data_IF_443994348296
#
_entry.id   IF_443994348296
#
_cell.length_a   1.000
_cell.length_b   1.000
_cell.length_c   1.000
_cell.angle_alpha   90.00
_cell.angle_beta   90.00
_cell.angle_gamma   90.00
#
_symmetry.space_group_name_H-M   'P 1'
#
loop_
_entity.id
_entity.type
_entity.pdbx_description
1 polymer ?
#
# COMPACT_ATOMS: atom_id res chain seq x y z
N UNK A 1 -8.41 25.52 39.76
CA UNK A 1 -9.08 25.06 38.53
C UNK A 1 -8.05 25.67 37.47
N UNK A 2 -8.41 24.51 37.10
CA UNK A 2 -7.65 23.98 35.97
C UNK A 2 -7.90 24.50 34.26
N UNK A 3 -7.61 25.38 33.80
CA UNK A 3 -8.44 25.50 32.20
C UNK A 3 -7.40 24.85 31.11
N UNK A 4 -8.02 23.59 30.58
CA UNK A 4 -7.42 22.84 29.69
C UNK A 4 -8.72 22.21 28.97
N UNK A 5 -8.29 22.31 27.51
CA UNK A 5 -8.82 21.22 26.85
C UNK A 5 -10.56 21.75 26.13
N UNK A 6 -10.50 22.56 24.99
CA UNK A 6 -11.20 22.60 23.51
C UNK A 6 -10.32 22.87 22.45
N UNK A 7 -9.41 21.71 21.95
CA UNK A 7 -9.02 21.40 20.88
C UNK A 7 -9.78 20.77 19.92
N UNK A 8 -10.93 21.49 19.42
CA UNK A 8 -11.50 21.09 18.37
C UNK A 8 -10.64 20.45 16.79
N UNK A 9 -10.59 19.42 16.59
CA UNK A 9 -9.68 19.25 15.35
C UNK A 9 -11.33 18.96 14.14
N UNK A 10 -11.02 20.07 13.61
CA UNK A 10 -11.61 20.46 12.37
C UNK A 10 -10.55 19.91 11.44
N UNK A 11 -10.67 18.48 10.72
CA UNK A 11 -10.91 17.68 10.03
C UNK A 11 -11.48 17.99 8.34
N UNK A 12 -10.71 19.61 8.26
CA UNK A 12 -11.62 20.39 6.94
C UNK A 12 -11.18 19.52 5.67
N UNK A 13 -12.03 18.15 5.29
CA UNK A 13 -12.15 18.39 4.14
C UNK A 13 -11.41 18.96 2.90
N UNK A 14 -10.26 18.02 2.73
CA UNK A 14 -9.54 17.88 1.39
C UNK A 14 -10.58 17.43 0.29
N UNK A 15 -10.58 18.01 0.03
CA UNK A 15 -11.55 17.90 -1.61
C UNK A 15 -10.97 16.72 -2.21
N UNK A 16 -11.73 15.62 -2.30
CA UNK A 16 -11.31 14.21 -3.31
C UNK A 16 -11.52 14.90 -4.29
N UNK A 17 -10.06 15.37 -5.43
CA UNK A 17 -9.79 14.87 -6.38
C UNK A 17 -9.97 13.68 -7.31
N UNK A 18 -11.08 13.18 -7.63
CA UNK A 18 -11.46 12.07 -7.81
C UNK A 18 -10.64 11.66 -8.86
N UNK A 19 -10.13 10.17 -8.76
CA UNK A 19 -9.69 9.36 -10.29
C UNK A 19 -11.21 9.95 -11.26
N UNK A 20 -10.88 10.70 -12.14
CA UNK A 20 -11.69 10.43 -13.30
C UNK A 20 -11.74 9.09 -14.04
N UNK A 21 -12.24 7.84 -13.71
CA UNK A 21 -11.84 6.52 -14.32
C UNK A 21 -12.23 6.60 -15.97
N UNK A 22 -10.83 7.07 -16.59
CA UNK A 22 -11.23 7.29 -17.79
C UNK A 22 -10.35 6.15 -18.38
N UNK A 23 -10.69 5.35 -18.75
CA UNK A 23 -9.65 4.25 -19.51
C UNK A 23 -9.42 4.93 -20.81
N UNK A 24 -8.18 5.24 -20.94
CA UNK A 24 -8.24 5.87 -22.30
C UNK A 24 -7.25 5.21 -23.11
N UNK A 25 -7.52 5.06 -24.74
CA UNK A 25 -6.66 4.45 -25.12
C UNK A 25 -5.17 4.64 -25.49
N UNK A 26 -4.29 4.27 -25.48
CA UNK A 26 -2.70 4.58 -25.84
C UNK A 26 -2.54 5.26 -27.12
N UNK A 27 -3.66 5.49 -27.93
CA UNK A 27 -3.56 6.55 -28.76
C UNK A 27 -3.55 7.52 -28.19
N UNK A 28 -4.43 7.84 -26.88
CA UNK A 28 -4.60 9.17 -26.55
C UNK A 28 -2.99 9.47 -25.45
N UNK A 29 -2.21 8.77 -25.24
CA UNK A 29 -0.85 9.34 -24.37
C UNK A 29 -0.44 10.68 -24.83
N UNK A 30 0.34 11.07 -23.96
CA UNK A 30 1.18 12.33 -24.15
C UNK A 30 1.91 11.91 -25.21
N UNK A 31 2.49 12.71 -25.97
CA UNK A 31 3.24 12.10 -27.32
C UNK A 31 4.39 11.72 -26.98
N UNK A 32 5.28 12.30 -25.99
CA UNK A 32 6.31 12.05 -25.17
C UNK A 32 6.45 10.89 -24.72
N UNK A 33 5.12 9.99 -24.04
CA UNK A 33 4.90 9.01 -23.26
C UNK A 33 4.62 7.93 -24.42
N UNK A 34 5.50 7.02 -24.51
CA UNK A 34 5.55 6.10 -25.63
C UNK A 34 4.82 4.54 -25.37
N UNK A 35 3.86 4.61 -26.20
CA UNK A 35 2.78 3.27 -25.51
C UNK A 35 4.00 1.73 -25.62
N UNK A 36 3.20 0.80 -25.13
CA UNK A 36 4.28 -0.35 -24.85
C UNK A 36 3.35 -1.90 -25.70
N UNK A 37 3.98 -2.32 -25.90
CA UNK A 37 3.56 -4.13 -26.38
C UNK A 37 3.74 -5.24 -25.74
N UNK A 38 2.65 -6.38 -25.66
CA UNK A 38 3.08 -7.17 -25.13
C UNK A 38 3.21 -7.24 -23.27
N UNK A 39 2.97 -6.04 -22.85
CA UNK A 39 3.11 -6.00 -20.97
C UNK A 39 2.29 -4.82 -20.43
N UNK A 40 2.19 -4.91 -19.37
CA UNK A 40 1.66 -3.69 -18.30
C UNK A 40 2.81 -2.66 -17.66
N UNK A 41 2.66 -1.46 -18.26
CA UNK A 41 4.08 -0.87 -17.52
C UNK A 41 3.54 0.04 -16.82
N UNK A 42 4.54 0.56 -15.31
CA UNK A 42 4.00 1.97 -14.57
C UNK A 42 4.62 3.10 -15.44
N UNK A 43 4.37 4.09 -15.67
CA UNK A 43 5.27 5.21 -16.10
C UNK A 43 4.63 6.43 -15.01
N UNK A 44 6.16 7.15 -14.80
CA UNK A 44 6.37 8.70 -14.20
C UNK A 44 6.75 9.69 -14.90
N UNK A 45 5.36 10.49 -15.29
CA UNK A 45 5.91 11.52 -16.31
C UNK A 45 6.51 13.25 -15.25
N UNK A 46 8.13 12.51 -15.17
CA UNK A 46 8.63 13.70 -14.42
C UNK A 46 9.19 14.83 -15.29
N UNK A 47 8.89 14.72 -16.48
CA UNK A 47 9.12 15.95 -17.41
C UNK A 47 7.88 17.25 -17.07
N UNK A 48 7.07 16.66 -16.86
CA UNK A 48 5.44 17.23 -16.55
C UNK A 48 4.70 17.20 -15.19
N UNK A 49 5.02 18.12 -14.25
CA UNK A 49 4.21 18.38 -13.27
C UNK A 49 2.79 18.41 -13.22
N UNK A 50 2.07 17.85 -13.37
CA UNK A 50 0.71 18.09 -13.42
C UNK A 50 -0.20 19.06 -12.65
N UNK A 51 -1.06 19.14 -12.67
CA UNK A 51 -2.21 20.18 -11.69
C UNK A 51 -1.68 19.85 -9.82
N UNK A 52 -1.49 21.30 -9.71
CA UNK A 52 -0.86 21.14 -7.95
C UNK A 52 0.64 21.04 -7.58
N UNK A 53 1.27 20.80 -8.59
CA UNK A 53 2.33 19.70 -8.78
C UNK A 53 2.75 18.23 -8.54
N UNK A 54 1.49 17.46 -8.55
CA UNK A 54 1.95 15.88 -8.44
C UNK A 54 2.15 15.56 -9.48
N UNK A 55 2.80 14.34 -9.73
CA UNK A 55 3.39 13.73 -11.05
C UNK A 55 2.66 13.15 -11.54
N UNK A 56 2.20 13.10 -12.67
CA UNK A 56 1.15 12.13 -13.45
C UNK A 56 1.96 10.74 -13.54
N UNK A 57 1.25 9.83 -13.11
CA UNK A 57 1.63 8.52 -13.27
C UNK A 57 0.43 7.77 -14.60
N UNK A 58 1.34 6.84 -15.28
CA UNK A 58 0.61 6.49 -16.68
C UNK A 58 0.99 4.74 -16.06
N UNK A 59 -0.64 4.19 -15.95
CA UNK A 59 -0.50 2.42 -16.37
C UNK A 59 -0.83 2.16 -17.28
N UNK A 60 0.19 1.45 -18.16
CA UNK A 60 -0.04 1.31 -19.30
C UNK A 60 -0.52 0.07 -19.72
N UNK A 61 -1.38 -0.34 -20.47
CA UNK A 61 -1.46 -1.46 -20.81
C UNK A 61 -1.62 -2.00 -21.98
N UNK A 62 -0.15 -2.76 -22.46
CA UNK A 62 -0.10 -2.98 -24.15
C UNK A 62 -0.34 -4.72 -24.18
N UNK A 63 -1.17 -5.30 -23.15
CA UNK A 63 -0.70 -6.64 -23.36
C UNK A 63 -2.62 -6.48 -23.81
N UNK A 64 -2.82 -8.51 -24.38
CA UNK A 64 -4.20 -8.66 -24.74
C UNK A 64 -5.00 -8.80 -23.49
N UNK A 65 -4.97 -8.41 -22.24
CA UNK A 65 -5.22 -8.59 -21.00
C UNK A 65 -5.89 -7.38 -21.00
N UNK A 66 -7.26 -7.30 -20.14
CA UNK A 66 -7.46 -6.30 -19.36
C UNK A 66 -7.45 -7.00 -18.09
N UNK A 67 -7.02 -6.04 -16.70
CA UNK A 67 -6.55 -6.06 -15.45
C UNK A 67 -7.64 -5.27 -14.65
N UNK A 68 -8.08 -5.86 -13.61
CA UNK A 68 -8.48 -4.56 -12.63
C UNK A 68 -7.64 -4.64 -11.08
N UNK A 69 -8.06 -3.49 -11.01
CA UNK A 69 -7.31 -2.78 -9.63
C UNK A 69 -7.85 -2.57 -8.70
N UNK A 70 -7.71 -3.30 -7.37
CA UNK A 70 -8.40 -3.07 -6.20
C UNK A 70 -8.40 -1.48 -6.08
N UNK A 71 -9.32 -0.63 -5.17
CA UNK A 71 -9.18 0.52 -5.10
C UNK A 71 -9.85 1.21 -3.52
N UNK A 72 -9.59 1.80 -2.96
CA UNK A 72 -10.54 2.46 -1.98
C UNK A 72 -10.24 3.73 -1.91
N UNK A 73 -11.87 4.71 -1.63
CA UNK A 73 -11.76 5.82 -2.20
C UNK A 73 -11.12 6.65 -3.14
N UNK A 74 -11.06 5.27 -4.60
CA UNK A 74 -10.21 6.40 -5.96
C UNK A 74 -8.66 6.04 -5.45
N UNK A 75 -8.24 5.54 -4.72
CA UNK A 75 -7.04 5.36 -4.68
C UNK A 75 -6.49 3.93 -5.31
N UNK A 76 -6.04 3.77 -5.83
CA UNK A 76 -5.70 2.41 -6.26
C UNK A 76 -4.04 1.58 -5.64
N UNK A 77 -3.88 2.32 -4.65
CA UNK A 77 -2.64 1.93 -3.60
C UNK A 77 -1.67 1.94 -4.75
N UNK A 78 -1.43 3.29 -5.51
CA UNK A 78 -0.56 4.01 -5.70
C UNK A 78 0.37 4.64 -4.80
N UNK A 79 1.60 4.30 -4.81
CA UNK A 79 2.39 5.29 -3.03
C UNK A 79 3.75 5.72 -3.62
N UNK A 80 3.92 6.55 -3.27
CA UNK A 80 5.40 7.35 -3.31
C UNK A 80 6.09 6.42 -2.97
N UNK A 81 7.44 5.78 -2.97
CA UNK A 81 8.79 5.83 -2.72
C UNK A 81 10.42 6.55 -3.17
N UNK A 82 10.98 6.12 -2.12
CA UNK A 82 12.47 6.79 -2.15
C UNK A 82 13.18 5.91 -2.01
N UNK A 83 14.81 6.10 -1.83
CA UNK A 83 15.72 5.44 -1.47
C UNK A 83 16.17 5.76 -0.39
N UNK A 84 15.83 5.01 0.89
CA UNK A 84 16.71 5.49 2.18
C UNK A 84 18.68 5.04 2.33
N UNK A 85 19.02 5.63 3.14
CA UNK A 85 20.43 5.31 3.28
C UNK A 85 21.03 4.40 2.99
N UNK A 86 20.24 3.18 3.36
CA UNK A 86 21.08 1.88 2.41
C UNK A 86 20.36 1.54 1.13
N UNK A 87 20.51 2.81 0.29
CA UNK A 87 20.23 2.23 -0.97
C UNK A 87 19.00 1.88 -1.19
N UNK A 88 18.11 1.21 -0.23
CA UNK A 88 16.87 0.69 -0.39
C UNK A 88 15.62 1.10 -0.69
N UNK A 89 14.81 0.81 -1.82
CA UNK A 89 13.43 1.51 -1.71
C UNK A 89 12.68 1.62 -0.52
N UNK A 90 12.07 2.44 -0.20
CA UNK A 90 10.92 2.17 1.18
C UNK A 90 10.08 3.33 0.66
N UNK A 91 8.99 3.24 1.14
CA UNK A 91 7.66 4.11 0.92
C UNK A 91 7.89 5.19 1.68
N UNK A 92 7.36 6.12 1.12
CA UNK A 92 7.70 7.92 1.70
C UNK A 92 6.05 8.50 1.24
N UNK A 93 4.95 7.70 1.45
CA UNK A 93 3.77 8.45 1.27
C UNK A 93 2.64 7.15 2.29
N UNK A 94 2.24 7.74 2.91
CA UNK A 94 1.63 6.93 4.49
C UNK A 94 0.21 6.65 3.76
N UNK A 95 -0.41 5.75 3.94
CA UNK A 95 -1.97 5.15 3.94
C UNK A 95 -2.88 4.87 5.38
N UNK A 96 -3.96 5.70 4.76
CA UNK A 96 -5.15 5.60 5.58
C UNK A 96 -6.11 4.35 5.28
N UNK A 97 -6.12 3.42 5.84
CA UNK A 97 -7.50 2.79 5.39
C UNK A 97 -8.84 3.23 5.72
N UNK A 98 -9.71 3.33 5.20
CA UNK A 98 -11.33 3.85 5.33
C UNK A 98 -11.85 2.51 6.18
N UNK A 99 -12.51 2.95 7.10
CA UNK A 99 -13.65 1.98 7.90
C UNK A 99 -14.78 2.46 7.14
N UNK A 100 -15.43 2.91 6.32
CA UNK A 100 -16.79 3.21 5.57
C UNK A 100 -16.84 2.29 4.61
N UNK A 101 -17.35 0.97 4.82
CA UNK A 101 -17.82 -0.07 3.36
C UNK A 101 -18.30 0.51 1.99
N UNK A 102 -18.52 1.43 1.92
CA UNK A 102 -19.67 1.87 0.86
C UNK A 102 -18.34 2.67 -0.07
N UNK A 103 -16.94 2.30 -0.06
CA UNK A 103 -16.14 3.08 -1.21
C UNK A 103 -15.27 2.01 -1.99
N UNK A 104 -15.61 0.85 -1.61
CA UNK A 104 -14.66 -0.40 -2.27
C UNK A 104 -15.42 -0.92 -3.60
N UNK A 105 -16.78 -0.55 -4.06
CA UNK A 105 -17.08 -1.20 -5.23
C UNK A 105 -16.71 -0.29 -6.82
N UNK A 106 -15.51 0.33 -6.65
CA UNK A 106 -15.18 0.95 -7.70
C UNK A 106 -13.71 0.31 -7.76
N UNK A 107 -13.50 -0.85 -8.76
CA UNK A 107 -11.98 -1.26 -9.14
C UNK A 107 -12.02 -1.02 -10.24
N UNK A 108 -10.85 0.19 -11.12
CA UNK A 108 -10.54 0.66 -11.97
C UNK A 108 -10.34 -0.58 -12.88
N UNK A 109 -10.71 -0.67 -13.99
CA UNK A 109 -10.40 -1.60 -14.74
C UNK A 109 -9.23 -0.75 -15.77
N UNK A 110 -8.49 -1.66 -16.58
CA UNK A 110 -7.35 -0.91 -17.83
C UNK A 110 -7.73 -1.97 -18.73
N UNK A 111 -8.26 -1.81 -19.74
CA UNK A 111 -8.37 -2.96 -20.77
C UNK A 111 -7.35 -2.83 -21.75
N UNK A 112 -7.00 -4.27 -22.51
CA UNK A 112 -6.00 -4.24 -23.33
C UNK A 112 -5.93 -2.80 -24.34
N UNK A 113 -5.18 -2.35 -24.48
CA UNK A 113 -4.51 -1.20 -25.98
C UNK A 113 -5.04 0.01 -24.89
N UNK A 114 -5.43 -0.18 -23.35
CA UNK A 114 -5.88 1.50 -22.72
C UNK A 114 -4.52 1.72 -21.74
N UNK A 115 -4.52 2.62 -21.27
CA UNK A 115 -4.11 3.32 -19.81
C UNK A 115 -5.04 3.70 -18.85
N UNK A 116 -4.56 4.16 -17.92
CA UNK A 116 -5.03 4.94 -16.61
C UNK A 116 -4.26 5.78 -15.96
N UNK A 117 -4.43 7.32 -16.19
CA UNK A 117 -3.77 8.16 -15.92
C UNK A 117 -3.98 8.39 -14.19
N UNK A 118 -2.97 8.08 -13.36
CA UNK A 118 -3.04 8.15 -12.05
C UNK A 118 -2.38 9.78 -11.17
N UNK A 119 -2.74 9.98 -10.29
CA UNK A 119 -1.90 11.07 -10.08
C UNK A 119 -0.82 10.62 -9.00
N UNK A 120 0.42 11.00 -8.84
CA UNK A 120 1.49 10.56 -8.25
C UNK A 120 1.41 11.76 -6.45
N UNK A 121 1.41 11.00 -5.55
CA UNK A 121 1.43 12.18 -4.83
C UNK A 121 2.63 12.68 -4.61
N UNK A 122 2.46 14.17 -4.37
CA UNK A 122 4.16 15.09 -3.41
C UNK A 122 3.29 16.02 -2.59
N UNK A 123 4.45 15.85 -1.55
CA UNK A 123 4.46 16.97 -0.89
C UNK A 123 4.47 18.50 -0.77
N UNK A 124 3.10 18.90 -0.12
CA UNK A 124 3.58 20.04 -0.44
C UNK A 124 4.80 21.11 -0.03
N UNK A 125 5.31 22.19 -0.94
CA UNK A 125 6.84 21.94 -0.86
C UNK A 125 7.07 22.79 0.19
N UNK A 126 5.81 23.89 1.14
CA UNK A 126 6.13 24.41 2.07
C UNK A 126 6.16 23.65 3.28
N UNK A 127 6.02 22.60 3.49
CA UNK A 127 6.00 21.80 4.48
C UNK A 127 7.19 20.81 4.59
N UNK A 128 8.18 22.19 3.93
CA UNK A 128 9.80 21.42 3.94
C UNK A 128 10.03 20.25 3.04
N UNK A 129 9.61 19.81 1.80
CA UNK A 129 9.71 18.55 1.52
C UNK A 129 11.52 18.74 0.37
N UNK A 130 11.95 17.44 0.84
CA UNK A 130 13.26 17.23 0.60
C UNK A 130 13.45 16.79 -1.12
N UNK A 131 13.97 17.26 -2.46
CA UNK A 131 14.17 16.72 -3.57
C UNK A 131 15.26 15.03 -3.43
N UNK A 132 14.41 14.18 -3.71
CA UNK A 132 14.86 13.29 -3.37
C UNK A 132 14.71 12.26 -4.95
N UNK A 133 15.52 11.26 -5.49
CA UNK A 133 15.48 10.16 -6.64
C UNK A 133 13.72 9.40 -5.58
N UNK A 134 12.96 9.45 -6.27
CA UNK A 134 11.74 8.53 -6.19
C UNK A 134 10.91 7.63 -7.48
N UNK A 135 10.33 7.52 -7.02
CA UNK A 135 9.65 6.26 -7.83
C UNK A 135 8.02 6.07 -7.23
N UNK A 136 7.14 5.38 -8.19
CA UNK A 136 5.90 4.98 -7.73
C UNK A 136 5.76 4.14 -7.90
N UNK A 137 5.00 3.08 -6.74
CA UNK A 137 4.26 1.69 -7.11
C UNK A 137 3.26 1.65 -6.74
N UNK A 138 2.57 0.64 -7.56
CA UNK A 138 1.14 0.30 -7.23
C UNK A 138 1.43 -1.22 -6.32
N UNK A 139 0.71 -1.08 -5.25
CA UNK A 139 0.96 -2.28 -3.94
C UNK A 139 -0.27 -3.19 -4.34
N UNK A 140 -0.37 -4.19 -5.02
CA UNK A 140 -1.47 -5.19 -5.00
C UNK A 140 -1.28 -6.49 -4.83
N UNK A 141 -1.74 -7.05 -4.38
CA UNK A 141 -1.43 -8.61 -4.34
C UNK A 141 -1.21 -9.44 -5.44
N UNK A 142 -1.81 -9.50 -6.58
CA UNK A 142 -1.34 -10.12 -7.58
C UNK A 142 -0.88 -9.31 -8.61
N UNK A 143 -0.46 -7.77 -8.64
CA UNK A 143 0.09 -6.84 -9.56
C UNK A 143 1.43 -6.00 -8.30
N UNK A 144 2.28 -6.40 -8.96
CA UNK A 144 3.70 -5.22 -8.11
C UNK A 144 3.97 -4.58 -9.59
N UNK A 145 3.39 -3.02 -10.12
CA UNK A 145 4.21 -2.29 -10.99
C UNK A 145 4.26 -1.00 -10.28
N UNK A 146 5.80 -1.01 -10.86
CA UNK A 146 6.80 -0.31 -10.22
C UNK A 146 7.12 0.92 -11.27
N UNK A 147 7.22 1.94 -10.95
CA UNK A 147 7.27 3.35 -12.44
C UNK A 147 9.19 3.21 -12.58
N UNK A 148 9.81 4.20 -13.32
CA UNK A 148 10.92 4.73 -13.94
C UNK A 148 11.13 5.65 -12.16
N UNK A 149 12.07 5.73 -12.31
CA UNK A 149 12.94 6.65 -11.48
C UNK A 149 12.90 8.28 -11.43
N UNK A 150 12.77 8.99 -10.45
CA UNK A 150 13.29 10.35 -11.18
C UNK A 150 13.43 11.12 -9.71
N UNK A 151 13.52 12.90 -10.14
CA UNK A 151 13.67 13.72 -8.86
C UNK A 151 12.17 14.25 -8.39
N UNK A 152 11.95 14.19 -6.73
CA UNK A 152 10.59 14.94 -6.57
C UNK A 152 10.87 15.26 -5.20
N UNK A 153 10.01 14.97 -4.49
CA UNK A 153 10.03 16.23 -3.06
C UNK A 153 9.34 14.57 -1.91
N UNK A 154 9.87 14.89 -0.86
CA UNK A 154 9.23 13.55 0.36
C UNK A 154 9.66 14.49 1.62
N UNK A 155 8.33 13.97 2.60
CA UNK A 155 8.84 14.30 3.85
C UNK A 155 9.43 13.45 4.83
N UNK A 156 10.06 13.35 5.42
CA UNK A 156 10.73 12.46 6.75
C UNK A 156 9.31 12.02 7.30
N UNK A 157 8.38 12.93 8.17
CA UNK A 157 7.35 13.01 8.54
C UNK A 157 6.26 11.67 7.64
N UNK A 158 6.18 11.98 6.74
CA UNK A 158 5.70 10.98 5.53
C UNK A 158 6.37 9.47 5.29
N UNK A 159 7.81 9.63 5.73
CA UNK A 159 8.80 8.13 5.48
C UNK A 159 7.81 7.39 7.02
N UNK A 160 8.33 8.23 8.08
CA UNK A 160 8.10 7.94 9.67
C UNK A 160 6.45 7.24 9.63
N UNK A 161 5.79 7.75 8.90
CA UNK A 161 4.24 7.76 9.24
C UNK A 161 3.66 6.24 8.17
N UNK A 162 4.53 6.26 7.25
CA UNK A 162 4.45 5.00 6.13
C UNK A 162 5.02 3.86 6.78
N UNK A 163 6.04 3.92 7.80
CA UNK A 163 6.83 3.07 8.24
C UNK A 163 6.29 2.33 9.43
N UNK A 164 5.35 2.76 9.93
CA UNK A 164 4.49 2.47 10.93
C UNK A 164 2.72 2.77 10.89
N UNK A 165 2.28 2.51 9.56
CA UNK A 165 0.93 2.57 9.36
C UNK A 165 -0.06 1.09 9.24
N UNK A 166 -0.33 0.82 8.85
CA UNK A 166 -1.37 -0.52 8.84
C UNK A 166 -0.67 -1.69 6.75
N UNK A 167 -0.58 -0.63 6.09
CA UNK A 167 -0.10 -1.46 5.30
C UNK A 167 1.50 -1.51 5.53
N UNK A 168 2.10 -1.09 5.97
CA UNK A 168 3.35 -1.80 6.15
C UNK A 168 3.70 -3.37 6.54
N UNK A 169 2.53 -3.61 7.02
CA UNK A 169 2.70 -5.20 7.60
C UNK A 169 2.40 -5.91 6.12
N UNK A 170 1.58 -5.57 5.35
CA UNK A 170 0.83 -6.24 4.39
C UNK A 170 1.89 -6.24 3.47
N UNK A 171 2.84 -5.63 3.38
CA UNK A 171 4.02 -5.77 2.03
C UNK A 171 5.31 -6.06 2.64
N UNK A 172 5.42 -6.14 4.67
CA UNK A 172 6.81 -6.33 5.09
C UNK A 172 6.74 -7.95 4.88
N UNK A 173 8.02 -8.37 5.07
CA UNK A 173 8.84 -10.09 4.76
C UNK A 173 8.60 -9.89 6.12
N UNK A 174 8.52 -11.69 6.25
CA UNK A 174 8.46 -12.50 7.54
C UNK A 174 9.40 -12.26 8.33
N UNK A 175 10.05 -11.63 8.43
CA UNK A 175 11.15 -11.46 9.86
C UNK A 175 10.09 -10.15 10.69
N UNK A 176 10.02 -9.38 9.91
CA UNK A 176 9.52 -8.04 10.19
C UNK A 176 8.33 -8.24 10.68
N UNK A 177 7.13 -8.84 10.06
CA UNK A 177 6.02 -9.21 11.11
C UNK A 177 5.75 -9.82 12.01
N UNK A 178 7.25 -11.02 11.96
CA UNK A 178 7.00 -11.77 13.05
C UNK A 178 7.61 -11.42 14.14
N UNK A 179 8.08 -10.05 14.26
CA UNK A 179 8.89 -9.78 15.06
C UNK A 179 7.29 -8.20 15.84
N UNK A 180 6.79 -8.00 14.94
CA UNK A 180 6.02 -7.29 15.45
C UNK A 180 5.06 -7.79 16.03
N UNK A 181 4.37 -9.36 15.28
CA UNK A 181 3.27 -10.39 15.89
C UNK A 181 4.20 -10.74 17.69
N UNK A 182 6.01 -10.93 17.89
CA UNK A 182 6.25 -11.04 18.95
C UNK A 182 5.92 -9.83 19.57
N UNK A 183 6.42 -8.57 19.67
CA UNK A 183 5.92 -7.67 20.82
C UNK A 183 7.64 -7.17 20.64
N UNK A 184 8.32 -7.28 19.83
CA UNK A 184 9.72 -6.81 19.70
C UNK A 184 9.92 -5.86 18.65
N UNK A 185 8.49 -5.57 18.12
CA UNK A 185 8.72 -4.50 17.00
C UNK A 185 7.26 -3.72 17.83
N UNK A 186 7.30 -2.76 18.31
CA UNK A 186 5.80 -1.62 18.64
C UNK A 186 5.65 -0.39 18.04
N UNK A 187 4.74 -0.67 16.70
CA UNK A 187 4.42 -0.08 16.05
C UNK A 187 2.87 0.56 16.51
N UNK A 188 3.36 2.14 16.64
CA UNK A 188 1.96 3.13 16.61
C UNK A 188 1.27 3.53 15.20
N UNK A 189 0.03 3.09 14.94
CA UNK A 189 -0.59 3.51 13.23
C UNK A 189 -0.95 4.61 14.15
N UNK A 190 -1.36 5.96 13.45
CA UNK A 190 -1.78 7.17 13.58
C UNK A 190 -2.34 7.75 12.27
N UNK A 191 -2.34 6.81 11.18
CA UNK A 191 -3.12 7.59 9.83
C UNK A 191 -4.53 6.76 9.78
N UNK A 192 -5.01 5.44 10.96
CA UNK A 192 -6.60 5.36 10.60
C UNK A 192 -6.99 4.28 11.96
N UNK A 193 -8.25 3.75 11.61
CA UNK A 193 -8.51 2.89 12.72
C UNK A 193 -7.97 1.79 13.09
N UNK A 194 -7.23 1.41 12.41
CA UNK A 194 -6.12 -0.16 12.42
C UNK A 194 -5.16 0.17 13.51
N UNK A 195 -5.49 0.56 14.41
CA UNK A 195 -4.75 0.60 15.84
C UNK A 195 -3.57 -0.37 16.35
N UNK A 196 -4.47 -1.48 16.22
CA UNK A 196 -3.77 -2.74 17.39
C UNK A 196 -2.56 -3.46 15.55
N UNK A 197 -1.84 -3.10 15.75
CA UNK A 197 -0.73 -3.68 14.70
C UNK A 197 -0.11 -4.84 14.75
N UNK A 198 0.10 -5.02 15.79
CA UNK A 198 0.23 -6.79 16.81
C UNK A 198 -0.70 -7.36 16.17
N UNK A 199 -2.40 -7.29 16.34
CA UNK A 199 -2.69 -8.51 16.02
C UNK A 199 -3.35 -8.40 15.27
N UNK A 200 -3.06 -7.05 13.86
CA UNK A 200 -3.10 -7.48 12.17
C UNK A 200 -1.51 -8.68 12.11
N UNK A 201 -0.60 -8.32 12.79
CA UNK A 201 0.74 -8.84 12.01
C UNK A 201 0.32 -10.53 12.69
N UNK A 202 -0.34 -10.78 13.35
CA UNK A 202 -0.95 -12.01 13.91
C UNK A 202 -1.10 -12.78 12.93
N UNK A 203 -2.82 -11.84 12.66
CA UNK A 203 -3.39 -12.55 11.49
C UNK A 203 -2.81 -12.69 10.35
N UNK A 204 -1.62 -11.68 9.95
CA UNK A 204 -0.72 -11.57 8.53
C UNK A 204 -0.02 -12.92 8.43
N UNK A 205 0.17 -13.07 9.62
CA UNK A 205 1.45 -14.76 9.72
C UNK A 205 0.54 -16.02 8.50
N UNK A 206 -0.80 -16.05 8.95
CA UNK A 206 -1.69 -16.70 8.57
C UNK A 206 -1.61 -17.03 6.77
N UNK A 207 -1.80 -15.34 6.77
CA UNK A 207 -1.46 -15.52 4.93
C UNK A 207 -0.80 -16.47 4.11
N UNK A 208 -1.18 -17.12 2.54
CA UNK A 208 -0.63 -17.90 1.88
C UNK A 208 1.21 -17.83 1.50
N UNK A 209 1.35 -16.62 1.66
CA UNK A 209 2.64 -16.04 1.29
C UNK A 209 4.21 -15.98 2.27
N UNK A 210 3.44 -16.96 3.53
CA UNK A 210 4.80 -17.41 4.36
C UNK A 210 4.58 -18.49 4.69
N UNK A 211 5.64 -19.35 5.25
CA UNK A 211 5.73 -20.20 5.46
C UNK A 211 5.16 -20.98 6.36
N UNK A 212 4.23 -22.10 6.43
CA UNK A 212 3.30 -22.17 7.23
C UNK A 212 3.60 -22.93 8.56
N UNK A 213 4.64 -23.64 8.48
CA UNK A 213 5.46 -24.45 9.88
C UNK A 213 6.24 -23.25 10.42
N UNK A 214 6.41 -22.31 9.50
CA UNK A 214 7.49 -20.97 10.53
C UNK A 214 6.64 -19.82 11.01
N UNK A 215 5.55 -20.39 10.24
CA UNK A 215 4.12 -19.12 10.89
C UNK A 215 3.78 -19.75 12.03
N UNK A 216 3.42 -21.48 11.59
CA UNK A 216 2.71 -21.65 13.26
C UNK A 216 3.83 -21.99 14.50
N UNK A 217 5.05 -22.01 14.52
CA UNK A 217 5.99 -21.45 15.45
C UNK A 217 6.08 -20.38 16.15
N UNK A 218 5.94 -19.53 15.44
CA UNK A 218 5.66 -17.77 15.65
C UNK A 218 4.48 -17.82 16.27
N UNK A 219 3.79 -18.18 16.28
CA UNK A 219 2.28 -18.19 16.51
C UNK A 219 2.51 -18.63 17.66
N UNK A 220 2.88 -20.20 17.97
CA UNK A 220 2.92 -20.80 19.14
C UNK A 220 3.27 -19.92 20.13
N UNK A 221 5.02 -18.67 20.17
CA UNK A 221 5.38 -18.53 20.74
C UNK A 221 4.32 -17.01 21.14
N UNK A 222 4.03 -16.55 20.24
CA UNK A 222 2.83 -15.84 20.54
C UNK A 222 1.60 -16.12 21.35
N UNK A 223 1.37 -16.95 21.26
CA UNK A 223 0.03 -17.21 22.33
C UNK A 223 0.82 -18.12 23.67
N UNK A 224 2.25 -17.71 23.93
CA UNK A 224 2.70 -18.52 24.82
C UNK A 224 2.85 -17.23 25.60
N UNK A 225 3.52 -16.22 25.04
CA UNK A 225 4.18 -14.65 25.59
C UNK A 225 2.63 -13.47 26.13
N UNK A 226 2.03 -13.60 25.01
CA UNK A 226 0.63 -13.17 24.97
C UNK A 226 -0.68 -13.74 25.43
N UNK A 227 -1.24 -13.97 26.51
CA UNK A 227 -2.05 -14.84 26.64
C UNK A 227 -3.86 -13.82 26.22
N UNK A 228 -3.22 -12.68 26.28
CA UNK A 228 -4.82 -11.85 25.57
C UNK A 228 -4.74 -11.99 24.11
N UNK A 229 -3.63 -12.65 23.40
CA UNK A 229 -3.86 -12.59 22.02
C UNK A 229 -4.50 -14.09 21.89
N UNK A 230 -4.61 -15.10 22.35
CA UNK A 230 -5.48 -16.34 22.13
C UNK A 230 -5.71 -16.36 21.03
N UNK A 231 -7.04 -15.56 21.09
CA UNK A 231 -8.23 -15.68 19.99
C UNK A 231 -7.48 -15.79 18.61
N UNK A 232 -6.68 -14.39 18.49
CA UNK A 232 -6.20 -14.11 17.05
C UNK A 232 -5.39 -15.37 16.81
N UNK A 233 -4.04 -16.09 17.83
CA UNK A 233 -3.34 -16.87 17.27
C UNK A 233 -4.31 -17.76 17.25
N UNK A 234 -5.71 -18.21 18.13
CA UNK A 234 -6.22 -19.39 17.76
C UNK A 234 -6.93 -19.46 16.13
N UNK A 235 -7.32 -18.37 15.34
CA UNK A 235 -7.98 -18.55 13.77
C UNK A 235 -6.97 -18.24 13.07
N UNK A 236 -5.69 -17.45 13.42
CA UNK A 236 -4.89 -18.21 12.51
C UNK A 236 -3.96 -19.27 12.72
N UNK A 237 -3.75 -20.09 13.55
CA UNK A 237 -3.80 -21.15 13.44
C UNK A 237 -5.00 -21.99 12.67
N UNK A 238 -6.14 -22.07 13.09
CA UNK A 238 -7.33 -22.53 12.06
C UNK A 238 -7.03 -22.40 10.62
N UNK A 239 -7.11 -21.04 10.38
CA UNK A 239 -6.95 -20.64 8.63
C UNK A 239 -5.54 -21.76 7.78
N UNK A 240 -4.11 -21.63 8.87
CA UNK A 240 -3.01 -22.24 8.21
C UNK A 240 -3.33 -23.35 7.95
N UNK A 241 -4.29 -24.54 8.96
CA UNK A 241 -4.39 -25.99 9.19
C UNK A 241 -5.69 -26.00 7.53
N UNK A 242 -6.58 -25.43 7.55
CA UNK A 242 -7.26 -25.12 6.89
C UNK A 242 -6.62 -25.34 5.37
N UNK A 243 -6.00 -23.87 4.92
CA UNK A 243 -5.41 -23.66 3.73
C UNK A 243 -4.28 -24.94 4.01
N UNK A 244 -4.01 -25.72 4.30
CA UNK A 244 -3.16 -26.96 4.35
C UNK A 244 -3.94 -28.32 3.93
N UNK A 245 -4.94 -28.23 4.40
CA UNK A 245 -5.84 -29.44 4.24
C UNK A 245 -6.85 -29.52 2.66
N UNK A 246 -7.16 -28.47 2.17
CA UNK A 246 -7.48 -27.94 0.79
C UNK A 246 -6.46 -28.06 -0.16
N UNK A 247 -4.99 -27.92 -0.30
CA UNK A 247 -3.80 -27.92 -0.52
C UNK A 247 -3.59 -29.99 -0.94
N UNK A 248 -3.85 -30.70 0.37
CA UNK A 248 -3.77 -32.02 0.53
C UNK A 248 -4.95 -32.52 -0.24
N UNK A 249 -5.87 -32.11 -0.36
CA UNK A 249 -7.15 -33.22 -0.97
C UNK A 249 -6.90 -32.66 -2.64
N UNK A 250 -6.59 -31.46 -3.20
CA UNK A 250 -6.23 -31.45 -4.44
C UNK A 250 -5.14 -32.05 -4.95
N UNK A 251 -4.66 -33.40 -4.03
CA UNK A 251 -3.73 -33.81 -4.87
C UNK A 251 -4.15 -35.18 -4.96
N UNK A 252 -5.40 -35.47 -4.31
CA UNK A 252 -5.96 -36.94 -4.26
C UNK A 252 -6.72 -36.43 -5.65
#
# INVERSE_FOLDING_TARGET
>A
MNPYLLSLVLFALVSGLHAREVDLANTQLPNHIKPVSGKIVLVADYAKKGEDRRIPVYLINGSDKSITLDSQDGDVYLKLETKGADGKWQRAQPHAYSWCGNSYMNSPKVRAGHYLKISGYQPAKDKGGMDREIRYTIYQRDYNFTSNAGRGLVLESDIDLASRDAMVLEWADFDFVSKVALGEITLKNEMDHVKDLQASAIYILAEPRFDSKKSLQVLKKVGEKFPKRHEAVKQSTLRIQEAQKKVSSAKK
#
